data_IF_622702878135
#
_entry.id   IF_622702878135
#
_cell.length_a   1.000
_cell.length_b   1.000
_cell.length_c   1.000
_cell.angle_alpha   90.00
_cell.angle_beta   90.00
_cell.angle_gamma   90.00
#
_symmetry.space_group_name_H-M   'P 1'
#
loop_
_entity.id
_entity.type
_entity.pdbx_description
1 polymer ?
#
# COMPACT_ATOMS: atom_id res chain seq x y z
N UNK A 1 -6.56 -6.25 18.79
CA UNK A 1 -7.67 -4.70 18.90
C UNK A 1 -6.99 -4.30 17.73
N UNK A 2 -8.34 -4.01 16.61
CA UNK A 2 -8.37 -3.02 15.21
C UNK A 2 -8.18 -1.08 15.76
N UNK A 3 -8.01 -0.79 14.81
CA UNK A 3 -7.55 0.75 14.56
C UNK A 3 -8.14 1.23 13.22
N UNK A 4 -9.28 1.54 13.27
CA UNK A 4 -10.12 1.93 12.03
C UNK A 4 -8.93 3.69 11.29
N UNK A 5 -8.39 4.18 12.06
CA UNK A 5 -7.96 5.30 11.76
C UNK A 5 -6.51 4.80 10.52
N UNK A 6 -6.24 3.78 11.12
CA UNK A 6 -4.54 2.89 10.32
C UNK A 6 -5.24 2.39 9.77
N UNK A 7 -5.44 1.44 9.97
CA UNK A 7 -6.14 -0.06 9.29
C UNK A 7 -7.18 -0.47 8.59
N UNK A 8 -8.35 0.31 8.56
CA UNK A 8 -8.96 0.44 8.48
C UNK A 8 -8.73 1.73 6.69
N UNK A 9 -8.28 2.53 6.97
CA UNK A 9 -7.92 3.91 6.20
C UNK A 9 -7.13 3.35 5.27
N UNK A 10 -6.05 1.98 5.54
CA UNK A 10 -5.42 1.52 4.76
C UNK A 10 -5.75 0.63 3.94
N UNK A 11 -6.59 -0.07 4.25
CA UNK A 11 -7.63 -1.19 3.85
C UNK A 11 -7.99 -0.70 2.31
N UNK A 12 -9.13 0.74 2.45
CA UNK A 12 -9.81 1.44 1.47
C UNK A 12 -9.13 1.96 0.57
N UNK A 13 -8.00 2.49 1.10
CA UNK A 13 -6.88 2.77 0.01
C UNK A 13 -6.31 2.10 -0.78
N UNK A 14 -5.38 1.56 -0.19
CA UNK A 14 -4.97 -0.25 -1.31
C UNK A 14 -5.75 -0.85 -1.71
N UNK A 15 -7.11 -1.12 -1.39
CA UNK A 15 -8.04 -2.24 -2.29
C UNK A 15 -8.42 -0.91 -3.34
N UNK A 16 -8.29 0.90 -3.32
CA UNK A 16 -8.35 1.41 -4.36
C UNK A 16 -7.04 1.48 -5.84
N UNK A 17 -5.86 1.52 -4.97
CA UNK A 17 -5.04 1.81 -5.70
C UNK A 17 -4.54 0.25 -6.32
N UNK A 18 -4.83 -0.87 -5.66
CA UNK A 18 -4.82 -1.96 -6.89
C UNK A 18 -5.85 -2.57 -7.99
N UNK A 19 -6.59 -1.83 -7.88
CA UNK A 19 -7.69 -1.62 -8.62
C UNK A 19 -7.35 -0.47 -9.78
N UNK A 20 -7.35 0.52 -9.36
CA UNK A 20 -6.12 1.52 -10.19
C UNK A 20 -5.25 0.69 -11.27
N UNK A 21 -4.05 0.12 -10.21
CA UNK A 21 -3.11 -0.68 -11.31
C UNK A 21 -3.22 -1.57 -11.97
N UNK A 22 -4.59 -2.48 -11.56
CA UNK A 22 -5.15 -3.31 -12.88
C UNK A 22 -5.95 -2.88 -14.11
N UNK A 23 -6.47 -1.11 -13.76
CA UNK A 23 -6.87 -0.73 -14.84
C UNK A 23 -5.80 -0.15 -15.95
N UNK A 24 -4.48 0.57 -15.25
CA UNK A 24 -3.31 0.91 -16.13
C UNK A 24 -2.37 0.28 -16.48
N UNK A 25 -2.49 -1.23 -16.31
CA UNK A 25 -1.87 -2.64 -16.68
C UNK A 25 -0.53 -1.85 -16.25
N UNK A 26 -0.57 -1.42 -14.94
CA UNK A 26 1.02 -0.96 -14.55
C UNK A 26 0.82 -1.83 -12.90
N UNK A 27 2.06 -2.87 -12.59
CA UNK A 27 1.77 -3.72 -11.41
C UNK A 27 2.51 -2.90 -10.36
N UNK A 28 2.13 -3.34 -9.06
CA UNK A 28 2.35 -2.22 -8.00
C UNK A 28 3.89 -1.87 -7.56
N UNK A 29 4.77 -2.97 -7.75
CA UNK A 29 6.27 -2.25 -7.96
C UNK A 29 7.02 -1.36 -9.03
N UNK A 30 6.12 -1.42 -10.03
CA UNK A 30 6.54 -0.14 -11.18
C UNK A 30 5.86 1.01 -10.30
N UNK A 31 5.22 1.33 -9.72
CA UNK A 31 4.94 3.06 -9.08
C UNK A 31 5.97 3.01 -7.61
N UNK A 32 6.07 4.77 -7.73
CA UNK A 32 6.44 5.51 -6.62
C UNK A 32 5.77 5.87 -5.65
N UNK A 33 5.76 5.67 -4.57
CA UNK A 33 4.43 5.85 -3.66
C UNK A 33 5.31 7.43 -2.98
N UNK A 34 4.64 8.40 -2.91
CA UNK A 34 4.92 9.91 -1.96
C UNK A 34 3.92 10.36 -1.09
N UNK A 35 4.04 9.90 0.43
CA UNK A 35 3.21 10.39 1.67
C UNK A 35 3.51 11.42 1.65
N UNK A 36 2.66 12.69 1.49
CA UNK A 36 2.57 14.02 2.55
C UNK A 36 2.47 13.95 3.93
N UNK A 37 2.82 13.42 4.49
CA UNK A 37 2.57 13.21 6.00
C UNK A 37 3.24 12.18 6.54
N UNK A 38 3.74 11.49 7.76
CA UNK A 38 4.06 10.21 8.39
C UNK A 38 3.43 10.17 9.47
N UNK A 39 1.81 10.43 9.99
CA UNK A 39 1.90 9.73 11.05
C UNK A 39 0.68 8.29 10.74
N UNK A 40 -0.46 7.68 11.81
CA UNK A 40 -0.61 6.52 11.52
C UNK A 40 -1.13 6.01 10.17
N UNK A 41 -1.98 7.24 9.59
CA UNK A 41 -2.81 6.69 7.88
C UNK A 41 -1.35 6.24 7.37
N UNK A 42 -0.49 7.04 7.08
CA UNK A 42 0.48 7.51 5.63
C UNK A 42 1.06 6.09 6.52
N UNK A 43 1.25 5.51 7.44
CA UNK A 43 2.15 4.53 7.81
C UNK A 43 1.56 3.25 8.30
N UNK A 44 0.08 3.58 8.49
CA UNK A 44 -0.64 2.00 7.81
C UNK A 44 -0.77 1.99 6.60
N UNK A 45 -0.94 2.57 5.67
CA UNK A 45 -1.18 2.48 4.12
C UNK A 45 0.42 2.34 3.62
N UNK A 46 1.63 2.93 4.04
CA UNK A 46 2.33 2.27 3.30
C UNK A 46 2.85 0.58 3.82
N UNK A 47 3.17 0.31 5.20
CA UNK A 47 2.90 -0.83 5.82
C UNK A 47 1.99 -2.55 4.64
N UNK A 48 0.82 -1.43 4.89
CA UNK A 48 -0.51 -2.82 3.83
C UNK A 48 0.26 -2.61 2.36
N UNK A 49 0.86 -1.80 1.97
CA UNK A 49 1.14 -2.05 0.61
C UNK A 49 2.86 -2.54 0.15
N UNK A 50 3.27 -2.48 1.16
CA UNK A 50 4.79 -3.76 1.86
C UNK A 50 4.02 -4.91 1.65
N UNK A 51 3.04 -5.08 2.36
CA UNK A 51 2.96 -6.41 2.46
C UNK A 51 1.78 -7.29 1.16
N UNK A 52 0.94 -5.75 0.82
CA UNK A 52 0.42 -6.19 -0.65
C UNK A 52 1.61 -6.54 -1.83
N UNK A 53 2.98 -6.15 -2.03
CA UNK A 53 3.82 -6.15 -2.23
C UNK A 53 4.62 -7.74 -2.70
N UNK A 54 4.49 -8.12 -1.29
CA UNK A 54 5.22 -8.93 -0.45
C UNK A 54 4.30 -10.37 -1.08
N UNK A 55 2.93 -10.33 -1.09
CA UNK A 55 2.24 -11.07 -1.10
C UNK A 55 1.68 -11.49 -2.98
N UNK A 56 2.69 -10.22 -3.80
CA UNK A 56 2.54 -11.00 -5.35
C UNK A 56 4.60 -10.91 -5.46
N UNK A 57 5.00 -11.98 -4.53
CA UNK A 57 6.46 -12.16 -4.59
C UNK A 57 7.62 -11.22 -4.76
N UNK A 58 7.43 -10.05 -4.64
CA UNK A 58 8.46 -8.92 -4.58
C UNK A 58 9.05 -9.01 -3.26
N UNK A 59 10.03 -9.13 -3.31
CA UNK A 59 10.92 -9.03 -2.66
C UNK A 59 10.99 -7.79 -0.81
N UNK A 60 11.81 -8.06 0.19
CA UNK A 60 11.76 -7.19 0.91
C UNK A 60 12.12 -5.74 1.11
N UNK A 61 13.25 -5.79 -0.07
CA UNK A 61 14.23 -4.31 -0.52
C UNK A 61 13.70 -3.48 -1.50
N UNK A 62 12.85 -4.38 -2.19
CA UNK A 62 12.22 -3.57 -3.19
C UNK A 62 11.02 -2.76 -2.94
N UNK A 63 10.61 -3.16 -1.84
CA UNK A 63 9.20 -3.18 -1.59
C UNK A 63 9.39 -2.14 -0.18
N UNK A 64 10.41 -1.92 0.46
CA UNK A 64 10.77 -0.63 1.44
C UNK A 64 11.23 0.50 1.19
#
# INVERSE_FOLDING_TARGET
MFNDDIQGTASVIVAGLLTAFRHIDKPIDQHRFLFFGAGGAALGIANLLVMAMLKQGIDLETAD
#
